data_IF_837859905672
#
_entry.id   IF_837859905672
#
_cell.length_a   1.000
_cell.length_b   1.000
_cell.length_c   1.000
_cell.angle_alpha   90.00
_cell.angle_beta   90.00
_cell.angle_gamma   90.00
#
_symmetry.space_group_name_H-M   'P 1'
#
loop_
_entity.id
_entity.type
_entity.pdbx_description
1 polymer ?
#
# COMPACT_ATOMS: atom_id res chain seq x y z
N UNK A 1 -25.65 -19.90 9.41
CA UNK A 1 -25.03 -20.94 10.09
C UNK A 1 -24.78 -20.80 11.04
N UNK A 2 -24.55 -21.10 12.19
CA UNK A 2 -24.43 -21.08 13.63
C UNK A 2 -23.73 -21.54 13.68
N UNK A 3 -22.61 -20.22 13.99
CA UNK A 3 -20.99 -20.18 14.25
C UNK A 3 -20.57 -21.09 15.71
N UNK A 4 -21.31 -21.23 16.50
CA UNK A 4 -21.39 -21.34 17.89
C UNK A 4 -21.12 -23.08 18.01
N UNK A 5 -22.22 -23.21 17.11
CA UNK A 5 -22.61 -25.27 17.18
C UNK A 5 -21.69 -25.68 16.35
N UNK A 6 -21.34 -25.05 15.35
CA UNK A 6 -20.64 -25.07 14.17
C UNK A 6 -18.94 -25.46 15.01
N UNK A 7 -18.50 -24.26 15.34
CA UNK A 7 -17.09 -24.43 16.17
C UNK A 7 -16.88 -24.89 17.26
N UNK A 8 -18.08 -25.13 18.17
CA UNK A 8 -18.10 -26.89 19.13
C UNK A 8 -18.31 -27.78 18.69
N UNK A 9 -18.83 -28.47 17.24
CA UNK A 9 -18.72 -29.17 16.86
C UNK A 9 -17.61 -29.87 15.95
N UNK A 10 -16.72 -29.10 15.70
CA UNK A 10 -15.97 -29.34 14.46
C UNK A 10 -14.51 -29.09 15.32
N UNK A 11 -13.84 -28.38 16.71
CA UNK A 11 -12.85 -28.08 16.87
C UNK A 11 -12.43 -27.96 18.57
N UNK A 12 -13.96 -28.56 19.65
CA UNK A 12 -13.69 -28.58 20.71
C UNK A 12 -13.98 -27.71 22.06
N UNK A 13 -14.60 -27.94 22.97
CA UNK A 13 -15.16 -26.95 23.88
C UNK A 13 -13.68 -26.05 24.52
N UNK A 14 -12.84 -26.55 24.47
CA UNK A 14 -11.30 -25.84 25.02
C UNK A 14 -11.09 -24.98 24.21
N UNK A 15 -11.16 -25.26 22.44
CA UNK A 15 -10.68 -24.02 21.50
C UNK A 15 -11.40 -23.06 21.61
N UNK A 16 -12.81 -23.59 21.84
CA UNK A 16 -13.82 -22.39 21.80
C UNK A 16 -13.90 -21.62 22.67
N UNK A 17 -13.31 -21.95 24.07
CA UNK A 17 -13.68 -20.77 25.01
C UNK A 17 -12.14 -19.85 25.52
N UNK A 18 -11.04 -20.57 24.74
CA UNK A 18 -9.76 -19.81 24.54
C UNK A 18 -10.37 -18.50 23.37
N UNK A 19 -10.94 -19.33 22.62
CA UNK A 19 -11.15 -18.29 21.45
C UNK A 19 -11.93 -16.61 21.79
N UNK A 20 -13.44 -17.48 22.90
CA UNK A 20 -13.67 -16.55 23.16
C UNK A 20 -13.63 -15.87 24.44
N UNK A 21 -12.31 -16.23 25.17
CA UNK A 21 -11.57 -15.31 26.19
C UNK A 21 -10.66 -14.50 25.82
N UNK A 22 -10.50 -14.53 23.98
CA UNK A 22 -9.47 -13.58 23.32
C UNK A 22 -10.48 -12.37 23.06
N UNK A 23 -11.41 -12.65 22.29
CA UNK A 23 -12.19 -11.45 22.55
C UNK A 23 -12.48 -10.57 23.58
N UNK A 24 -12.88 -11.06 24.56
CA UNK A 24 -13.42 -10.48 26.23
C UNK A 24 -11.81 -10.06 26.40
N UNK A 25 -10.90 -10.26 26.12
CA UNK A 25 -9.23 -9.52 26.15
C UNK A 25 -9.18 -8.35 25.04
N UNK A 26 -9.64 -8.65 23.37
CA UNK A 26 -9.49 -7.29 22.69
C UNK A 26 -10.97 -6.51 22.99
N UNK A 27 -11.85 -6.47 23.48
CA UNK A 27 -12.63 -5.85 23.31
C UNK A 27 -13.36 -5.28 24.45
N UNK A 28 -13.89 -4.19 25.25
CA UNK A 28 -14.89 -3.94 26.19
C UNK A 28 -16.37 -3.64 25.92
N UNK A 29 -17.03 -3.81 27.05
CA UNK A 29 -18.60 -3.42 26.75
C UNK A 29 -18.82 -2.11 26.78
N UNK A 30 -17.93 -1.26 26.73
CA UNK A 30 -17.86 0.39 26.13
C UNK A 30 -16.90 0.50 25.30
N UNK A 31 -17.39 1.53 24.41
CA UNK A 31 -16.02 2.19 23.11
C UNK A 31 -14.77 2.53 23.93
N UNK A 32 -15.13 2.93 25.60
CA UNK A 32 -13.50 3.50 26.21
C UNK A 32 -12.21 2.53 25.90
N UNK A 33 -12.30 1.45 26.05
CA UNK A 33 -10.93 0.74 25.68
C UNK A 33 -10.32 0.66 24.12
N UNK A 34 -11.76 0.75 23.50
CA UNK A 34 -10.97 0.91 21.82
C UNK A 34 -10.65 2.65 21.53
N UNK A 35 -11.33 3.40 22.29
CA UNK A 35 -11.04 4.85 21.94
C UNK A 35 -10.10 5.15 22.34
N UNK A 36 -9.37 4.32 23.63
CA UNK A 36 -8.05 4.30 24.10
C UNK A 36 -7.03 4.18 23.39
N UNK A 37 -6.80 2.71 22.42
CA UNK A 37 -5.94 1.92 22.08
C UNK A 37 -6.37 2.99 20.19
N UNK A 38 -6.72 3.34 19.99
CA UNK A 38 -7.01 4.72 18.62
C UNK A 38 -6.53 5.72 19.53
N UNK A 39 -6.56 6.05 19.97
CA UNK A 39 -5.83 7.71 20.91
C UNK A 39 -4.31 6.87 20.82
N UNK A 40 -4.08 5.95 21.42
CA UNK A 40 -2.97 5.96 21.57
C UNK A 40 -2.03 5.39 20.13
N UNK A 41 -2.32 4.84 18.85
CA UNK A 41 -1.68 4.80 17.68
C UNK A 41 -2.00 6.50 17.30
N UNK A 42 -2.40 7.22 17.36
CA UNK A 42 -2.29 8.47 16.97
C UNK A 42 -1.53 9.48 17.59
N UNK A 43 -1.72 8.81 19.09
CA UNK A 43 -0.28 9.97 19.73
C UNK A 43 0.62 9.70 19.58
N UNK A 44 0.91 8.31 19.13
CA UNK A 44 2.77 7.62 18.96
C UNK A 44 2.65 8.18 17.05
N UNK A 45 2.24 8.66 16.61
CA UNK A 45 2.05 9.28 15.46
C UNK A 45 2.24 10.62 14.78
N UNK A 46 1.41 11.59 16.21
CA UNK A 46 1.82 12.96 15.98
C UNK A 46 3.12 13.35 16.54
N UNK A 47 4.05 12.48 17.00
CA UNK A 47 5.20 13.24 17.42
C UNK A 47 5.77 13.04 16.10
N UNK A 48 5.41 12.50 15.00
CA UNK A 48 6.74 12.50 13.88
C UNK A 48 5.58 13.46 12.62
N UNK A 49 4.90 14.19 13.03
CA UNK A 49 4.01 15.54 12.58
C UNK A 49 3.09 14.37 11.01
N UNK A 50 2.93 13.34 11.73
CA UNK A 50 1.75 11.97 11.21
C UNK A 50 0.57 11.56 11.51
N UNK A 51 -0.76 11.11 11.07
CA UNK A 51 -1.45 10.72 11.88
C UNK A 51 -1.89 9.08 11.07
N UNK A 52 -2.74 8.42 11.18
CA UNK A 52 -3.33 7.09 10.60
C UNK A 52 -4.32 7.35 9.46
N UNK A 53 -4.45 5.59 9.04
CA UNK A 53 -5.69 6.11 8.19
C UNK A 53 -6.50 4.65 9.13
N UNK A 54 -7.67 5.11 8.92
CA UNK A 54 -8.39 3.68 10.27
C UNK A 54 -9.89 3.56 8.73
N UNK A 55 -9.83 2.17 8.79
CA UNK A 55 -10.95 1.95 7.53
C UNK A 55 -11.99 0.91 8.79
N UNK A 56 -13.13 1.18 8.31
CA UNK A 56 -14.45 0.73 9.02
C UNK A 56 -15.78 0.56 8.57
N UNK A 57 -16.26 -0.79 9.01
CA UNK A 57 -17.48 -1.13 8.30
C UNK A 57 -18.37 0.06 8.44
N UNK A 58 -19.09 0.08 7.70
CA UNK A 58 -20.64 1.33 7.93
C UNK A 58 -21.44 0.87 8.46
N UNK A 59 -21.74 -0.29 8.72
CA UNK A 59 -22.60 -0.80 10.52
C UNK A 59 -22.27 -0.44 11.85
N UNK A 60 -21.09 0.22 11.64
CA UNK A 60 -19.94 0.27 12.84
C UNK A 60 -19.61 1.73 12.98
N UNK A 61 -19.61 2.49 12.28
CA UNK A 61 -19.59 4.03 11.74
C UNK A 61 -21.10 4.10 12.60
N UNK A 62 -22.26 3.80 11.75
CA UNK A 62 -23.29 4.05 12.16
C UNK A 62 -23.97 4.23 13.92
N UNK A 63 -23.13 3.11 14.43
CA UNK A 63 -23.24 2.75 15.72
C UNK A 63 -22.29 3.89 16.69
N UNK A 64 -21.13 4.24 16.19
CA UNK A 64 -20.39 5.02 16.96
C UNK A 64 -19.95 6.34 16.37
N UNK A 65 -20.75 7.26 15.88
CA UNK A 65 -20.63 8.57 14.90
C UNK A 65 -19.82 9.41 15.76
N UNK A 66 -20.42 9.45 17.18
CA UNK A 66 -19.27 10.57 17.91
C UNK A 66 -17.72 9.63 18.24
N UNK A 67 -17.74 8.88 18.35
CA UNK A 67 -16.54 8.28 18.53
C UNK A 67 -15.63 8.36 17.49
N UNK A 68 -15.78 8.02 16.26
CA UNK A 68 -15.06 8.14 15.05
C UNK A 68 -15.22 9.61 14.66
N UNK A 69 -15.85 10.83 14.78
CA UNK A 69 -15.73 12.19 14.55
C UNK A 69 -14.82 12.68 15.53
N UNK A 70 -14.39 12.25 16.61
CA UNK A 70 -13.30 12.48 17.24
C UNK A 70 -12.07 12.09 17.05
N UNK A 71 -11.82 10.59 16.45
CA UNK A 71 -10.83 10.18 15.62
C UNK A 71 -10.02 10.82 14.35
N UNK A 72 -11.36 11.54 13.68
CA UNK A 72 -10.94 11.95 12.51
C UNK A 72 -10.51 13.64 12.50
N UNK A 73 -11.51 14.33 13.91
CA UNK A 73 -10.81 15.51 14.49
C UNK A 73 -9.50 15.56 14.97
N UNK A 74 -8.98 14.29 15.09
CA UNK A 74 -7.78 14.27 15.79
C UNK A 74 -6.60 13.97 14.63
N UNK A 75 -7.16 13.86 13.43
CA UNK A 75 -6.19 13.74 12.39
C UNK A 75 -5.95 12.97 11.26
N UNK A 76 -6.62 11.47 12.00
CA UNK A 76 -6.91 10.05 11.64
C UNK A 76 -7.82 10.32 9.69
N UNK A 77 -7.79 9.85 9.29
CA UNK A 77 -8.41 9.21 8.12
C UNK A 77 -9.25 8.24 8.04
N UNK A 78 -10.26 8.49 8.13
CA UNK A 78 -11.45 7.07 7.74
C UNK A 78 -11.91 6.94 6.55
N UNK A 79 -11.59 5.56 5.81
CA UNK A 79 -11.84 4.47 4.89
C UNK A 79 -12.88 3.54 5.46
N UNK A 80 -13.76 3.62 4.17
CA UNK A 80 -14.78 2.13 4.03
C UNK A 80 -14.58 0.89 4.03
N UNK A 81 -14.85 -0.02 5.22
CA UNK A 81 -14.31 -1.30 5.68
C UNK A 81 -15.63 -2.23 4.99
N UNK A 82 -16.36 -1.73 3.50
CA UNK A 82 -17.52 -2.51 3.37
C UNK A 82 -18.88 -1.63 4.29
N UNK A 83 -19.89 -2.24 3.63
CA UNK A 83 -21.26 -2.22 4.71
C UNK A 83 -21.07 -2.96 6.24
N UNK A 84 -20.71 -4.04 5.84
CA UNK A 84 -20.81 -5.23 6.79
C UNK A 84 -19.48 -5.70 6.51
N UNK A 85 -18.74 -6.43 7.72
CA UNK A 85 -17.55 -7.40 7.69
C UNK A 85 -17.85 -8.61 6.84
N UNK A 86 -18.02 -8.78 5.71
CA UNK A 86 -18.06 -9.94 4.74
C UNK A 86 -17.18 -10.25 3.56
N UNK A 87 -17.04 -11.04 3.28
CA UNK A 87 -15.48 -11.46 1.94
C UNK A 87 -16.52 -10.93 0.61
N UNK A 88 -15.79 -9.85 -0.03
CA UNK A 88 -16.15 -9.50 -1.58
C UNK A 88 -16.15 -10.18 -2.29
N UNK A 89 -15.30 -11.58 -2.19
CA UNK A 89 -15.11 -12.82 -3.30
C UNK A 89 -16.39 -13.38 -3.41
N UNK A 90 -17.38 -13.36 -2.31
CA UNK A 90 -18.31 -14.39 -2.34
C UNK A 90 -19.52 -13.65 -2.82
N UNK A 91 -19.35 -12.17 -3.30
CA UNK A 91 -20.87 -11.31 -3.31
C UNK A 91 -20.23 -11.26 -5.25
N UNK A 92 -21.46 -11.32 -5.92
CA UNK A 92 -22.00 -11.20 -7.58
C UNK A 92 -21.43 -9.37 -7.62
N UNK A 93 -20.86 -8.91 -8.50
CA UNK A 93 -20.75 -7.79 -9.10
C UNK A 93 -21.92 -6.52 -8.44
N UNK A 94 -23.16 -7.12 -8.49
CA UNK A 94 -24.50 -6.26 -8.61
C UNK A 94 -24.38 -6.45 -7.14
N UNK A 95 -24.06 -6.98 -6.21
CA UNK A 95 -24.23 -7.30 -4.90
C UNK A 95 -23.33 -6.10 -4.60
N UNK A 96 -21.79 -6.40 -4.45
CA UNK A 96 -20.64 -5.44 -4.20
C UNK A 96 -20.92 -4.08 -4.50
N UNK A 97 -21.62 -3.84 -5.46
CA UNK A 97 -22.07 -2.50 -5.83
C UNK A 97 -23.61 -1.85 -4.84
N UNK A 98 -24.36 -2.44 -4.71
CA UNK A 98 -25.42 -2.26 -3.75
C UNK A 98 -24.94 -2.27 -2.37
N UNK A 99 -24.29 -3.12 -1.91
CA UNK A 99 -23.35 -3.06 -0.24
C UNK A 99 -22.33 -1.57 -0.33
N UNK A 100 -22.04 -1.64 -1.25
CA UNK A 100 -20.80 -0.12 -1.38
C UNK A 100 -21.65 0.79 -1.45
N UNK A 101 -23.07 1.26 -2.43
CA UNK A 101 -23.49 2.28 -2.63
C UNK A 101 -24.45 2.83 -0.69
N UNK A 102 -24.77 1.43 -0.38
CA UNK A 102 -25.18 1.52 1.05
C UNK A 102 -24.41 2.02 2.37
N UNK A 103 -23.01 1.63 2.11
CA UNK A 103 -21.98 1.97 3.00
C UNK A 103 -21.59 3.22 2.38
N UNK A 104 -21.64 3.72 1.48
CA UNK A 104 -21.81 5.70 1.26
C UNK A 104 -22.49 6.18 1.41
N UNK A 105 -23.68 5.84 1.73
CA UNK A 105 -25.21 6.66 2.27
C UNK A 105 -24.86 6.94 3.57
N UNK A 106 -24.66 5.60 4.39
CA UNK A 106 -23.81 5.85 5.65
C UNK A 106 -22.84 6.89 6.17
N UNK A 107 -21.90 6.87 5.64
CA UNK A 107 -20.65 8.19 5.78
C UNK A 107 -21.26 9.30 5.20
N UNK A 108 -22.23 9.40 4.31
CA UNK A 108 -22.70 11.00 4.00
C UNK A 108 -23.68 11.11 4.50
N UNK A 109 -24.98 10.25 5.54
CA UNK A 109 -25.64 9.83 6.31
C UNK A 109 -25.56 11.25 7.92
N UNK A 110 -23.82 10.54 8.21
CA UNK A 110 -23.12 10.86 9.29
C UNK A 110 -21.87 11.82 9.14
N UNK A 111 -21.92 12.34 7.75
CA UNK A 111 -21.01 13.31 7.64
C UNK A 111 -19.20 13.14 7.50
N UNK A 112 -19.16 11.87 7.92
CA UNK A 112 -17.93 11.58 7.94
C UNK A 112 -17.20 11.37 6.53
N UNK A 113 -16.08 12.15 5.63
CA UNK A 113 -15.29 12.32 4.48
C UNK A 113 -15.07 10.65 4.61
N UNK A 114 -14.84 10.27 3.64
CA UNK A 114 -13.98 9.40 3.03
C UNK A 114 -12.97 9.11 1.44
N UNK A 115 -12.33 8.51 1.16
CA UNK A 115 -11.88 8.60 -0.26
C UNK A 115 -10.83 6.84 -0.41
N UNK A 116 -10.41 6.69 0.58
CA UNK A 116 -10.10 4.94 0.38
C UNK A 116 -11.26 3.65 0.56
N UNK A 117 -11.48 2.87 0.08
CA UNK A 117 -11.89 1.47 0.79
C UNK A 117 -10.84 0.53 1.20
N UNK A 118 -11.17 -0.32 1.81
CA UNK A 118 -10.49 -1.43 2.14
C UNK A 118 -11.53 -2.80 2.30
N UNK A 119 -11.29 -3.98 1.65
CA UNK A 119 -12.41 -5.24 1.99
C UNK A 119 -11.98 -5.80 3.01
N UNK A 120 -13.23 -6.52 3.83
CA UNK A 120 -13.16 -7.26 4.71
C UNK A 120 -11.90 -8.39 4.56
N UNK A 121 -10.62 -9.21 5.42
CA UNK A 121 -9.92 -9.98 4.96
C UNK A 121 -9.14 -9.90 3.50
N UNK A 122 -9.05 -8.87 3.10
CA UNK A 122 -8.21 -7.73 2.09
C UNK A 122 -8.53 -8.72 1.06
N UNK A 123 -9.99 -9.29 0.95
CA UNK A 123 -10.84 -10.02 -0.33
C UNK A 123 -11.32 -9.55 -0.95
N UNK A 124 -10.64 -9.12 -2.26
CA UNK A 124 -11.36 -8.75 -3.34
C UNK A 124 -11.19 -8.67 -4.76
N UNK A 125 -12.30 -8.93 -5.45
CA UNK A 125 -12.48 -9.16 -7.04
C UNK A 125 -12.03 -8.56 -8.08
N UNK A 126 -11.43 -8.54 -9.27
CA UNK A 126 -12.15 -7.79 -10.38
C UNK A 126 -13.04 -7.05 -10.39
N UNK A 127 -14.55 -7.73 -10.33
CA UNK A 127 -16.00 -6.78 -9.83
C UNK A 127 -15.46 -5.70 -8.83
N UNK A 128 -14.77 -5.89 -7.85
CA UNK A 128 -14.64 -4.62 -6.72
C UNK A 128 -13.48 -3.92 -7.84
N UNK A 129 -12.80 -3.89 -8.33
CA UNK A 129 -12.26 -2.69 -8.44
C UNK A 129 -12.96 -2.02 -10.02
N UNK A 130 -13.46 -2.16 -10.57
CA UNK A 130 -14.90 -1.79 -11.24
C UNK A 130 -15.64 -0.90 -10.45
N UNK A 131 -16.33 -1.77 -9.15
CA UNK A 131 -17.67 -0.77 -8.71
C UNK A 131 -16.83 0.07 -7.70
N UNK A 132 -15.28 0.26 -7.17
CA UNK A 132 -15.03 1.08 -6.93
C UNK A 132 -14.60 1.98 -7.66
N UNK A 133 -13.94 2.35 -9.25
CA UNK A 133 -13.82 3.10 -9.87
C UNK A 133 -15.33 3.68 -9.98
N UNK A 134 -16.27 2.94 -10.51
CA UNK A 134 -17.34 3.35 -11.16
C UNK A 134 -18.06 4.26 -9.94
N UNK A 135 -17.92 3.88 -8.22
CA UNK A 135 -18.31 4.94 -7.59
C UNK A 135 -17.46 5.80 -6.50
N UNK A 136 -16.45 6.13 -7.37
CA UNK A 136 -15.77 7.37 -7.01
C UNK A 136 -14.68 7.37 -6.15
N UNK A 137 -14.65 5.99 -6.03
CA UNK A 137 -13.41 6.06 -4.78
C UNK A 137 -12.00 6.33 -5.50
N UNK A 138 -10.95 7.06 -4.54
CA UNK A 138 -9.94 7.72 -4.71
C UNK A 138 -8.84 6.60 -5.12
N UNK A 139 -8.71 5.85 -4.08
CA UNK A 139 -8.29 4.63 -3.89
C UNK A 139 -8.54 3.30 -3.54
N UNK A 140 -7.96 2.34 -3.06
CA UNK A 140 -8.32 0.73 -2.54
C UNK A 140 -6.59 1.00 -1.69
N UNK A 141 -6.90 -0.54 -0.99
CA UNK A 141 -5.92 -0.81 -0.42
C UNK A 141 -5.78 -2.36 0.56
N UNK A 142 -5.86 -3.01 -0.80
CA UNK A 142 -6.70 -4.80 -0.75
C UNK A 142 -4.79 -5.83 -1.03
N UNK A 143 -4.31 -4.95 -1.56
CA UNK A 143 -3.42 -6.37 -2.22
C UNK A 143 -2.40 -6.38 -0.89
N UNK A 144 -2.03 -7.65 -0.78
CA UNK A 144 -1.10 -7.98 0.10
C UNK A 144 0.41 -8.71 0.13
N UNK A 145 1.38 -7.89 0.14
CA UNK A 145 2.51 -8.17 -0.52
C UNK A 145 3.67 -8.66 0.63
N UNK A 146 3.89 -9.99 0.74
CA UNK A 146 4.60 -11.05 1.63
C UNK A 146 6.13 -10.07 1.60
N UNK A 147 6.27 -9.90 2.56
CA UNK A 147 7.68 -10.08 3.38
C UNK A 147 8.38 -11.31 4.22
N UNK A 148 9.35 -12.11 3.54
CA UNK A 148 9.76 -12.85 3.83
C UNK A 148 11.17 -12.73 5.15
N UNK A 149 10.13 -12.38 6.30
CA UNK A 149 11.02 -11.75 7.35
C UNK A 149 11.05 -12.70 8.75
N UNK A 150 10.04 -13.93 8.77
CA UNK A 150 10.01 -14.70 9.69
C UNK A 150 10.53 -15.97 9.29
N UNK A 151 11.36 -16.70 10.47
CA UNK A 151 11.89 -18.03 9.97
C UNK A 151 11.37 -18.96 10.03
N UNK A 152 10.63 -19.20 8.88
CA UNK A 152 9.58 -21.00 9.15
C UNK A 152 10.50 -22.15 9.44
N UNK A 153 11.77 -22.43 9.84
CA UNK A 153 12.01 -23.62 9.97
C UNK A 153 12.27 -24.11 11.39
N UNK A 154 11.90 -22.26 12.19
CA UNK A 154 11.64 -22.63 13.77
C UNK A 154 10.48 -23.17 13.96
N UNK A 155 9.15 -22.83 13.15
CA UNK A 155 7.76 -23.40 13.10
C UNK A 155 7.51 -24.44 13.39
N UNK A 156 6.22 -24.59 14.16
CA UNK A 156 5.78 -26.18 14.51
C UNK A 156 5.02 -26.02 13.29
N UNK A 157 4.64 -27.71 12.80
CA UNK A 157 3.79 -28.09 11.29
C UNK A 157 2.45 -27.23 11.50
N UNK A 158 1.87 -27.47 12.80
CA UNK A 158 0.62 -26.76 13.01
C UNK A 158 0.53 -25.31 12.52
N UNK A 159 1.90 -24.58 12.89
CA UNK A 159 1.67 -22.95 13.27
C UNK A 159 1.90 -22.99 11.73
N UNK A 160 2.82 -23.54 10.71
CA UNK A 160 3.04 -23.13 9.07
C UNK A 160 1.85 -23.82 8.87
N UNK A 161 0.94 -24.77 8.73
CA UNK A 161 -0.16 -25.01 8.34
C UNK A 161 -1.22 -23.47 8.29
N UNK A 162 -1.41 -23.00 9.72
CA UNK A 162 -2.38 -21.87 9.95
C UNK A 162 -1.82 -20.61 9.26
N UNK A 163 0.05 -20.29 9.03
CA UNK A 163 0.54 -19.29 8.14
C UNK A 163 -0.22 -19.78 6.57
N UNK A 164 0.29 -20.26 6.30
CA UNK A 164 0.09 -20.72 4.67
C UNK A 164 -1.37 -20.67 4.51
N UNK A 165 -2.36 -20.94 5.09
CA UNK A 165 -3.93 -20.70 5.08
C UNK A 165 -4.12 -19.04 5.60
N UNK A 166 -3.21 -18.71 5.86
CA UNK A 166 -3.74 -17.29 6.05
C UNK A 166 -2.85 -16.51 4.21
N UNK A 167 -1.60 -16.75 4.03
CA UNK A 167 -1.36 -16.31 3.22
C UNK A 167 -2.26 -16.74 1.87
N UNK A 168 -2.39 -17.71 1.96
CA UNK A 168 -3.91 -18.25 0.67
C UNK A 168 -5.09 -17.51 1.10
N UNK A 169 -5.30 -17.09 1.89
CA UNK A 169 -6.66 -16.19 2.77
C UNK A 169 -6.50 -14.81 1.97
N UNK A 170 -5.27 -14.26 1.91
CA UNK A 170 -4.82 -12.92 1.66
C UNK A 170 -4.48 -12.70 0.22
N UNK A 171 -4.26 -13.56 -0.94
CA UNK A 171 -4.12 -14.22 -2.07
C UNK A 171 -2.50 -13.41 -1.71
N UNK A 172 -1.91 -14.16 -0.58
CA UNK A 172 0.27 -12.96 -0.94
C UNK A 172 0.91 -12.92 -2.24
N UNK A 173 0.72 -11.66 -2.49
CA UNK A 173 1.38 -11.72 -3.68
C UNK A 173 3.27 -11.22 -3.25
N UNK A 174 4.22 -11.78 -4.36
CA UNK A 174 5.62 -12.10 -3.89
C UNK A 174 6.26 -10.50 -3.77
N UNK A 175 7.19 -10.13 -2.99
CA UNK A 175 7.85 -8.93 -2.90
C UNK A 175 8.46 -9.37 -4.13
N UNK A 176 8.45 -7.95 -4.47
CA UNK A 176 8.97 -6.94 -5.59
C UNK A 176 9.01 -5.57 -5.46
N UNK A 177 10.05 -4.88 -6.35
CA UNK A 177 10.07 -3.39 -6.33
C UNK A 177 8.50 -2.95 -6.93
N UNK A 178 8.05 -3.20 -8.24
CA UNK A 178 6.84 -2.74 -8.55
C UNK A 178 5.47 -2.97 -7.18
N UNK A 179 5.53 -4.56 -6.69
CA UNK A 179 4.81 -4.68 -5.80
C UNK A 179 4.56 -3.61 -4.70
N UNK A 180 6.05 -3.31 -4.45
CA UNK A 180 5.34 -2.43 -3.29
C UNK A 180 5.30 -0.92 -3.44
N UNK A 181 4.91 -0.49 -4.59
CA UNK A 181 4.68 1.26 -5.07
C UNK A 181 3.08 0.80 -5.47
N UNK A 182 2.86 1.88 -5.15
CA UNK A 182 1.23 1.89 -5.82
C UNK A 182 1.13 2.08 -7.25
N UNK A 183 0.04 2.08 -7.89
CA UNK A 183 -0.75 1.56 -9.18
C UNK A 183 -1.75 2.13 -9.88
N UNK A 184 -2.19 2.93 -10.98
CA UNK A 184 -3.63 2.25 -10.89
C UNK A 184 -4.35 1.58 -12.25
N UNK A 185 -5.38 1.34 -11.97
CA UNK A 185 -6.11 0.68 -12.24
C UNK A 185 -7.16 1.71 -12.93
N UNK A 186 -7.02 2.15 -14.09
CA UNK A 186 -7.65 3.22 -14.90
C UNK A 186 -7.92 4.39 -14.16
N UNK A 187 -8.63 4.50 -13.06
CA UNK A 187 -8.69 6.01 -12.02
C UNK A 187 -8.45 5.78 -11.42
N UNK A 188 -8.40 4.27 -10.37
CA UNK A 188 -8.78 3.98 -9.04
C UNK A 188 -6.90 3.90 -9.01
N UNK A 189 -6.37 4.25 -7.88
CA UNK A 189 -5.36 3.94 -7.31
C UNK A 189 -5.02 2.81 -6.02
N UNK A 190 -4.72 2.06 -6.83
CA UNK A 190 -3.99 0.32 -6.26
C UNK A 190 -2.81 0.89 -5.13
N UNK A 191 -3.19 0.87 -3.88
CA UNK A 191 -1.79 0.96 -2.92
C UNK A 191 -1.91 -0.64 -1.86
N UNK A 192 -0.77 -1.15 -1.70
CA UNK A 192 -0.52 -2.33 -1.78
C UNK A 192 -0.39 -1.94 0.51
N UNK A 193 -0.85 -3.22 0.83
CA UNK A 193 -0.38 -3.31 1.98
C UNK A 193 0.90 -4.67 2.24
N UNK A 194 1.49 -4.41 3.60
CA UNK A 194 2.75 -5.54 3.75
C UNK A 194 2.12 -6.23 4.67
N UNK A 195 2.41 -7.40 4.58
CA UNK A 195 2.26 -8.63 5.89
C UNK A 195 3.89 -9.26 5.61
N UNK A 196 4.01 -9.89 6.84
CA UNK A 196 2.89 -10.17 8.15
C UNK A 196 2.79 -8.63 9.46
N UNK A 197 1.14 -8.38 9.07
CA UNK A 197 0.54 -7.25 10.25
C UNK A 197 0.22 -8.20 11.66
N UNK A 198 -0.38 -7.28 12.13
CA UNK A 198 -0.58 -7.65 13.56
C UNK A 198 -1.00 -9.17 13.01
N UNK A 199 -2.03 -9.21 12.86
CA UNK A 199 -3.36 -10.50 13.13
C UNK A 199 -2.14 -11.36 12.53
N UNK A 200 -1.12 -12.02 11.73
CA UNK A 200 -0.67 -12.71 11.26
C UNK A 200 0.65 -13.19 12.00
N UNK A 201 1.42 -11.81 13.16
CA UNK A 201 1.94 -12.06 14.07
C UNK A 201 1.97 -12.70 15.18
N UNK A 202 0.16 -12.18 16.04
CA UNK A 202 -0.14 -12.25 17.04
C UNK A 202 -1.75 -13.77 17.12
N UNK A 203 -1.97 -13.88 15.64
CA UNK A 203 -2.48 -14.99 16.02
C UNK A 203 -2.30 -15.98 14.81
N UNK A 204 -1.46 -16.43 14.02
CA UNK A 204 -0.80 -17.36 13.44
C UNK A 204 0.51 -17.33 13.54
N UNK A 205 1.33 -16.44 13.75
CA UNK A 205 2.80 -17.17 14.39
C UNK A 205 2.76 -17.31 15.66
N UNK A 206 2.11 -16.68 16.58
CA UNK A 206 2.33 -16.19 17.92
C UNK A 206 3.32 -15.37 18.78
N UNK A 207 3.53 -14.96 17.78
CA UNK A 207 4.78 -13.72 17.54
C UNK A 207 4.01 -12.58 18.70
N UNK A 208 4.39 -12.31 19.98
CA UNK A 208 3.29 -11.12 20.59
C UNK A 208 4.11 -10.38 21.31
N UNK A 209 5.80 -10.25 21.41
CA UNK A 209 6.28 -9.56 22.25
C UNK A 209 5.93 -8.26 21.90
N UNK A 210 6.82 -7.02 22.28
CA UNK A 210 6.45 -5.65 21.56
C UNK A 210 8.11 -5.85 20.38
N UNK A 211 9.44 -6.03 21.68
CA UNK A 211 10.21 -6.06 20.62
C UNK A 211 10.53 -7.09 19.71
N UNK A 212 10.18 -8.52 19.66
CA UNK A 212 10.08 -9.11 18.53
C UNK A 212 9.53 -9.08 17.19
N UNK A 213 8.09 -8.03 18.23
CA UNK A 213 6.90 -7.90 16.55
C UNK A 213 7.70 -6.34 16.33
N UNK A 214 8.50 -5.72 16.99
CA UNK A 214 8.89 -4.01 16.27
C UNK A 214 9.98 -4.39 15.72
N UNK A 215 10.72 -5.32 16.12
CA UNK A 215 12.17 -5.92 15.47
C UNK A 215 11.80 -6.55 13.87
N UNK A 216 10.61 -7.48 13.43
CA UNK A 216 9.85 -7.75 12.57
C UNK A 216 9.95 -6.76 11.30
N UNK A 217 9.15 -5.50 11.88
CA UNK A 217 8.48 -4.45 11.24
C UNK A 217 9.59 -3.68 11.04
N UNK A 218 10.73 -3.22 11.82
CA UNK A 218 11.57 -2.88 11.39
C UNK A 218 12.27 -3.50 10.15
N UNK A 219 12.34 -4.76 10.07
CA UNK A 219 12.78 -5.45 8.90
C UNK A 219 12.35 -5.22 7.56
N UNK A 220 10.92 -5.19 8.11
CA UNK A 220 10.24 -5.04 6.43
C UNK A 220 10.36 -3.44 6.07
N UNK A 221 10.26 -2.23 7.38
CA UNK A 221 11.18 -0.93 6.79
C UNK A 221 12.08 -1.40 5.86
N UNK A 222 12.86 -2.01 6.21
CA UNK A 222 14.32 -1.46 5.86
C UNK A 222 14.15 -2.42 4.42
N UNK A 223 13.69 -3.59 4.39
CA UNK A 223 13.25 -3.86 3.04
C UNK A 223 12.37 -3.05 1.87
N UNK A 224 11.63 -2.32 2.61
CA UNK A 224 10.50 -1.29 1.92
C UNK A 224 11.83 0.12 1.12
N UNK A 225 12.54 0.20 2.17
CA UNK A 225 13.09 1.31 2.32
C UNK A 225 14.55 1.30 0.88
N UNK A 226 15.35 -0.08 0.51
CA UNK A 226 15.81 -0.41 -0.04
C UNK A 226 15.50 -0.34 -1.63
N UNK A 227 14.37 0.07 -1.96
CA UNK A 227 13.32 -0.26 -3.33
C UNK A 227 12.58 1.17 -3.39
N UNK A 228 12.88 2.03 -2.37
CA UNK A 228 11.81 3.25 -2.36
C UNK A 228 10.39 2.85 -2.75
N UNK A 229 9.84 1.56 -1.53
CA UNK A 229 8.71 1.29 -1.62
C UNK A 229 7.56 2.08 -0.67
N UNK A 230 6.13 1.67 -0.62
CA UNK A 230 5.46 1.89 0.41
C UNK A 230 5.33 0.92 1.30
N UNK A 231 5.56 1.35 2.89
CA UNK A 231 5.15 0.30 3.95
C UNK A 231 3.75 0.72 4.27
N UNK A 232 3.14 -0.06 3.67
CA UNK A 232 1.85 0.17 4.69
C UNK A 232 1.11 -1.01 5.83
N UNK A 233 1.55 -0.72 6.93
CA UNK A 233 1.23 -1.70 7.95
C UNK A 233 0.06 -1.91 7.96
N UNK A 234 -0.60 -3.02 8.44
CA UNK A 234 -2.38 -2.65 9.37
C UNK A 234 -2.30 -3.30 10.42
N UNK A 235 -2.33 -2.60 11.50
CA UNK A 235 -2.42 -2.98 12.69
C UNK A 235 -3.53 -2.50 13.09
N UNK A 236 -4.37 -3.73 13.54
CA UNK A 236 -5.76 -3.32 14.14
C UNK A 236 -6.01 -2.97 15.41
N UNK A 237 -6.85 -1.17 15.68
CA UNK A 237 -6.35 -0.61 16.26
C UNK A 237 -6.82 -1.42 17.95
N UNK A 238 -7.48 -2.49 18.13
CA UNK A 238 -7.79 -3.13 19.50
C UNK A 238 -6.49 -3.67 19.86
N UNK A 239 -5.47 -3.57 19.29
CA UNK A 239 -4.01 -4.25 19.40
C UNK A 239 -3.51 -3.07 19.75
N UNK A 240 -3.63 -1.20 19.73
CA UNK A 240 -2.67 -0.25 19.42
C UNK A 240 -2.24 -0.01 20.66
N UNK A 241 -2.79 -0.34 21.93
CA UNK A 241 -1.62 -0.45 23.64
C UNK A 241 -0.78 -0.94 23.18
N UNK A 242 -1.44 -2.84 23.38
CA UNK A 242 -0.42 -3.97 23.10
C UNK A 242 1.34 -3.85 22.39
N UNK A 243 0.81 -3.16 20.88
CA UNK A 243 1.38 -2.62 20.01
C UNK A 243 2.21 -1.58 20.38
N UNK A 244 2.25 -0.86 21.40
CA UNK A 244 2.78 0.63 21.40
C UNK A 244 4.53 0.47 21.69
N UNK A 245 4.99 -0.33 22.38
CA UNK A 245 6.40 -0.63 22.10
C UNK A 245 7.01 -0.64 20.20
N UNK A 246 6.40 -1.83 19.92
CA UNK A 246 6.50 -2.19 18.62
C UNK A 246 6.56 -1.04 18.06
N UNK A 247 5.28 -0.55 17.34
CA UNK A 247 5.16 0.85 16.84
C UNK A 247 5.92 1.83 17.03
N UNK A 248 6.53 2.33 18.33
CA UNK A 248 7.76 3.20 18.50
C UNK A 248 9.08 2.37 17.81
N UNK A 249 9.31 1.59 18.05
CA UNK A 249 10.69 0.84 17.27
C UNK A 249 10.33 0.86 16.09
N UNK A 250 9.38 1.01 15.31
CA UNK A 250 9.50 0.67 14.02
C UNK A 250 9.42 2.55 13.15
N UNK A 251 8.73 3.17 14.47
CA UNK A 251 9.31 4.44 13.94
C UNK A 251 10.17 4.82 13.76
N UNK A 252 11.04 5.04 15.19
CA UNK A 252 12.26 4.94 15.30
C UNK A 252 13.70 4.84 14.34
N UNK A 253 13.06 3.48 13.78
CA UNK A 253 14.22 2.95 12.60
C UNK A 253 13.44 3.69 11.52
N UNK A 254 12.27 3.99 11.09
CA UNK A 254 12.28 4.88 9.92
C UNK A 254 12.35 6.26 9.94
N UNK A 255 12.75 6.88 10.96
CA UNK A 255 13.26 8.01 11.23
C UNK A 255 14.95 7.81 11.64
N UNK A 256 15.53 6.85 11.81
CA UNK A 256 17.32 6.85 11.90
C UNK A 256 17.28 5.96 10.63
N UNK A 257 17.17 6.72 9.19
CA UNK A 257 17.12 6.66 8.00
C UNK A 257 18.41 7.50 7.56
N UNK A 258 19.08 7.58 6.70
CA UNK A 258 19.85 8.55 6.04
C UNK A 258 19.05 9.57 5.08
N UNK A 259 18.45 9.11 4.76
CA UNK A 259 17.19 9.51 3.69
C UNK A 259 15.74 9.44 4.26
N UNK A 260 15.38 10.74 4.36
CA UNK A 260 14.28 10.51 5.22
C UNK A 260 12.80 9.61 5.06
N UNK A 261 11.86 8.79 5.59
CA UNK A 261 10.98 8.18 5.51
C UNK A 261 9.59 8.94 5.49
N UNK A 262 8.57 9.09 4.42
CA UNK A 262 7.76 9.95 4.48
C UNK A 262 6.40 9.31 5.18
N UNK A 263 6.60 9.76 6.55
CA UNK A 263 5.66 9.35 7.39
C UNK A 263 4.28 9.68 7.20
N UNK A 264 2.86 9.29 6.81
CA UNK A 264 1.83 9.86 6.07
C UNK A 264 0.56 8.88 6.37
N UNK A 265 -0.58 9.15 6.15
CA UNK A 265 -1.95 8.74 5.52
C UNK A 265 -2.18 8.10 4.02
N UNK A 266 -2.81 7.30 3.94
CA UNK A 266 -3.28 6.81 2.39
C UNK A 266 -3.53 7.56 1.70
N UNK A 267 -4.70 8.95 1.86
CA UNK A 267 -5.22 9.88 1.15
C UNK A 267 -4.10 10.53 0.74
N UNK A 268 -3.36 10.88 1.75
CA UNK A 268 -1.91 11.80 1.01
C UNK A 268 -0.93 11.04 0.27
N UNK A 269 -1.10 9.60 -0.13
CA UNK A 269 -0.01 8.60 -0.66
C UNK A 269 -0.90 8.79 -1.98
N UNK A 270 -2.33 8.59 -1.74
CA UNK A 270 -3.20 8.66 -2.97
C UNK A 270 -2.75 10.26 -3.74
N UNK A 271 -3.35 11.53 -3.05
CA UNK A 271 -3.06 12.61 -3.55
C UNK A 271 -1.52 12.72 -4.57
N UNK A 272 -0.65 12.59 -3.60
CA UNK A 272 0.56 12.39 -4.46
C UNK A 272 1.01 11.28 -5.84
N UNK A 273 0.59 10.40 -5.97
CA UNK A 273 0.24 9.61 -7.09
C UNK A 273 -0.80 10.11 -8.06
N UNK A 274 -1.43 10.73 -8.00
CA UNK A 274 -2.29 11.77 -8.38
C UNK A 274 -1.64 12.62 -9.06
N UNK A 275 -0.85 13.28 -8.09
CA UNK A 275 -0.41 14.66 -8.12
C UNK A 275 0.94 14.38 -9.66
N UNK A 276 1.53 13.02 -9.17
CA UNK A 276 2.84 12.84 -9.71
C UNK A 276 2.65 12.24 -11.31
N UNK A 277 1.26 11.49 -11.15
CA UNK A 277 0.94 11.25 -12.66
C UNK A 277 1.10 12.62 -14.13
N UNK A 278 0.49 13.26 -13.31
CA UNK A 278 0.91 14.73 -14.42
C UNK A 278 2.59 15.14 -15.12
N UNK A 279 3.55 14.29 -14.33
CA UNK A 279 4.95 14.97 -14.63
C UNK A 279 5.48 14.11 -15.71
N UNK A 280 6.38 15.25 -16.49
CA UNK A 280 6.79 14.71 -18.14
C UNK A 280 8.11 15.34 -17.96
N UNK A 281 8.96 14.61 -18.56
CA UNK A 281 10.14 15.15 -19.20
C UNK A 281 10.23 15.39 -20.69
N UNK A 282 10.98 16.52 -21.30
CA UNK A 282 11.11 16.75 -22.38
C UNK A 282 12.47 16.94 -22.24
N UNK A 283 13.10 15.80 -23.75
CA UNK A 283 14.48 15.41 -23.73
C UNK A 283 14.69 15.62 -25.25
N UNK A 284 15.84 17.15 -25.40
CA UNK A 284 16.10 17.25 -26.63
C UNK A 284 17.52 16.92 -26.69
N UNK A 285 17.98 16.42 -28.02
CA UNK A 285 19.24 16.60 -28.42
C UNK A 285 20.14 17.87 -28.50
N UNK A 286 20.73 18.37 -28.22
CA UNK A 286 21.26 19.75 -28.95
C UNK A 286 22.81 19.60 -29.60
N UNK A 287 23.40 18.65 -29.02
CA UNK A 287 24.74 18.10 -29.82
C UNK A 287 24.87 16.05 -29.90
N UNK A 288 26.02 15.84 -30.17
CA UNK A 288 26.49 14.64 -30.31
C UNK A 288 26.72 14.12 -28.95
N UNK A 289 26.33 13.40 -27.94
CA UNK A 289 26.63 13.04 -26.32
C UNK A 289 25.56 14.58 -25.50
N UNK A 290 25.53 15.64 -26.07
CA UNK A 290 25.01 16.16 -25.24
C UNK A 290 23.46 16.77 -25.23
N UNK A 291 22.41 16.44 -23.90
CA UNK A 291 21.17 16.78 -23.83
C UNK A 291 20.43 17.61 -23.27
N UNK A 292 19.23 18.10 -23.61
CA UNK A 292 18.74 19.47 -22.87
C UNK A 292 17.78 18.82 -22.05
N UNK A 293 17.17 18.39 -20.70
CA UNK A 293 16.37 17.92 -20.05
C UNK A 293 15.41 18.92 -19.46
N UNK A 294 14.00 19.17 -19.65
CA UNK A 294 13.30 19.75 -18.85
C UNK A 294 11.75 18.77 -18.10
N UNK A 295 11.65 19.00 -17.08
CA UNK A 295 10.94 18.06 -16.37
C UNK A 295 10.15 19.18 -15.92
N UNK A 296 8.61 19.04 -16.80
CA UNK A 296 7.43 19.43 -15.67
C UNK A 296 6.90 18.71 -14.78
N UNK A 297 7.01 19.23 -13.53
CA UNK A 297 6.60 18.84 -12.20
C UNK A 297 6.24 19.71 -11.10
N UNK A 298 5.59 19.22 -9.93
CA UNK A 298 5.53 20.29 -9.01
C UNK A 298 7.15 20.44 -8.02
N UNK A 299 7.31 21.40 -7.06
CA UNK A 299 8.07 21.39 -6.48
C UNK A 299 8.53 20.74 -5.44
N UNK A 300 7.50 19.79 -5.06
CA UNK A 300 7.91 18.72 -4.44
C UNK A 300 8.30 17.14 -5.34
N UNK A 301 8.80 17.38 -6.29
CA UNK A 301 9.27 16.37 -7.01
C UNK A 301 10.32 16.29 -6.84
N UNK A 302 11.02 15.22 -6.85
CA UNK A 302 12.87 14.99 -6.70
C UNK A 302 12.82 14.11 -8.09
N UNK A 303 14.05 14.98 -8.88
CA UNK A 303 14.64 14.56 -10.19
C UNK A 303 15.96 14.06 -10.23
N UNK A 304 15.94 12.61 -10.43
CA UNK A 304 17.22 11.67 -10.05
C UNK A 304 17.82 11.38 -11.51
N UNK A 305 18.87 11.68 -11.90
CA UNK A 305 20.11 11.25 -12.76
C UNK A 305 21.19 10.04 -12.20
N UNK A 306 21.33 8.92 -13.38
CA UNK A 306 22.21 8.15 -12.71
C UNK A 306 22.80 8.24 -13.92
N UNK A 307 24.59 7.19 -13.89
CA UNK A 307 25.26 7.37 -14.89
C UNK A 307 25.08 8.17 -15.98
N UNK A 308 25.33 9.52 -15.93
CA UNK A 308 25.40 10.83 -16.88
C UNK A 308 26.16 12.02 -15.83
N UNK A 309 26.56 12.65 -16.81
CA UNK A 309 27.32 13.97 -15.94
C UNK A 309 26.42 15.44 -16.01
N UNK A 310 25.89 16.04 -15.15
CA UNK A 310 24.78 17.25 -15.01
C UNK A 310 25.37 18.18 -15.17
N UNK A 311 25.43 19.35 -16.46
CA UNK A 311 25.72 20.60 -16.13
C UNK A 311 25.07 21.40 -15.53
N UNK A 312 26.16 21.58 -13.70
CA UNK A 312 25.31 22.41 -12.79
C UNK A 312 25.64 21.38 -11.36
N UNK A 313 24.89 22.00 -9.91
CA UNK A 313 24.96 21.49 -8.84
C UNK A 313 24.41 20.39 -8.77
N UNK A 314 24.60 18.92 -8.31
CA UNK A 314 23.93 17.79 -7.71
C UNK A 314 24.34 17.60 -6.37
N UNK A 315 23.12 16.82 -5.96
CA UNK A 315 23.39 16.57 -4.76
C UNK A 315 23.71 14.65 -4.70
N UNK A 316 24.16 13.97 -3.92
CA UNK A 316 24.42 12.41 -4.21
C UNK A 316 23.11 12.02 -3.45
N UNK A 317 22.59 10.83 -3.59
CA UNK A 317 21.07 10.64 -3.72
C UNK A 317 21.62 8.98 -3.27
N UNK A 318 22.68 8.33 -4.20
CA UNK A 318 23.14 6.56 -4.02
C UNK A 318 24.56 6.73 -4.40
N UNK A 319 25.06 5.55 -4.33
CA UNK A 319 26.04 5.27 -5.29
C UNK A 319 26.08 5.42 -6.69
N UNK A 320 24.90 5.64 -7.15
CA UNK A 320 24.74 5.64 -8.61
C UNK A 320 23.83 6.27 -9.03
N UNK A 321 23.55 7.63 -8.20
CA UNK A 321 22.27 8.25 -8.76
C UNK A 321 22.64 9.75 -8.18
N UNK A 322 22.43 10.65 -9.04
CA UNK A 322 22.32 11.94 -8.32
C UNK A 322 21.25 13.12 -8.10
N UNK A 323 20.79 14.11 -7.40
CA UNK A 323 19.61 14.75 -7.50
C UNK A 323 19.88 15.68 -8.11
N UNK A 324 18.90 16.17 -8.89
CA UNK A 324 19.00 17.19 -9.49
C UNK A 324 17.72 18.37 -8.91
N UNK A 325 18.25 19.80 -8.52
CA UNK A 325 17.24 20.93 -8.49
C UNK A 325 16.64 21.17 -9.24
N UNK A 326 17.71 21.82 -10.43
CA UNK A 326 17.07 22.16 -11.44
C UNK A 326 16.23 21.45 -12.20
N UNK A 327 14.80 22.57 -12.77
CA UNK A 327 13.74 21.66 -13.70
C UNK A 327 14.14 21.86 -15.29
N UNK A 328 15.32 22.82 -15.87
CA UNK A 328 15.88 22.52 -16.68
C UNK A 328 17.37 22.54 -16.81
N UNK A 329 18.13 21.46 -16.98
CA UNK A 329 19.35 21.36 -16.91
C UNK A 329 20.18 20.75 -18.12
N UNK A 330 21.45 20.59 -18.55
CA UNK A 330 22.08 19.98 -19.85
C UNK A 330 22.26 18.94 -19.02
N UNK A 331 22.85 17.50 -19.63
CA UNK A 331 23.48 16.26 -19.37
C UNK A 331 24.55 15.87 -20.16
N UNK A 332 25.30 15.42 -19.92
CA UNK A 332 26.66 14.75 -20.46
C UNK A 332 26.18 13.53 -20.51
N UNK A 333 25.90 12.47 -22.02
CA UNK A 333 25.28 11.16 -21.53
C UNK A 333 25.56 10.76 -23.11
N UNK A 334 26.56 9.02 -23.42
CA UNK A 334 26.31 8.71 -25.01
C UNK A 334 25.19 8.39 -25.31
N UNK A 335 24.41 7.95 -24.27
CA UNK A 335 22.98 7.37 -24.77
C UNK A 335 21.98 8.94 -24.48
N UNK A 336 20.87 8.27 -25.67
CA UNK A 336 19.68 9.12 -24.97
C UNK A 336 19.14 8.98 -23.13
N UNK A 337 19.04 9.37 -22.44
CA UNK A 337 18.97 9.37 -20.72
C UNK A 337 17.20 9.04 -20.69
N UNK A 338 16.82 8.29 -21.71
CA UNK A 338 15.14 7.95 -21.65
C UNK A 338 15.25 6.49 -22.00
N UNK A 339 13.78 5.85 -21.52
CA UNK A 339 13.78 4.51 -22.64
C UNK A 339 13.06 4.93 -23.96
N UNK A 340 13.14 3.87 -25.09
CA UNK A 340 12.63 3.82 -25.83
C UNK A 340 11.89 2.42 -25.76
N UNK A 341 10.75 2.88 -26.12
CA UNK A 341 9.70 2.04 -26.47
C UNK A 341 9.27 1.78 -28.06
N UNK A 342 9.22 0.51 -28.85
CA UNK A 342 8.37 0.63 -30.00
C UNK A 342 7.59 0.53 -30.43
N UNK A 343 7.27 1.37 -31.46
CA UNK A 343 6.10 1.54 -32.28
C UNK A 343 4.83 0.88 -32.24
N UNK A 344 5.46 -0.62 -32.42
CA UNK A 344 4.07 -1.91 -32.14
C UNK A 344 3.84 -2.11 -30.69
N UNK A 345 4.42 -1.24 -29.20
CA UNK A 345 4.00 -1.71 -27.85
C UNK A 345 3.48 -0.67 -28.04
N UNK A 346 1.56 -1.48 -26.95
CA UNK A 346 0.62 -0.74 -26.78
C UNK A 346 1.02 0.48 -25.88
N UNK A 347 0.03 0.98 -25.99
CA UNK A 347 -0.01 2.30 -24.90
C UNK A 347 -0.12 2.32 -23.43
N UNK A 348 -0.29 1.17 -23.01
CA UNK A 348 -0.40 0.69 -21.47
C UNK A 348 0.98 0.60 -20.78
N UNK A 349 1.91 0.14 -21.74
CA UNK A 349 3.18 -0.63 -21.30
C UNK A 349 3.98 1.20 -21.06
N UNK A 350 3.59 2.27 -22.06
CA UNK A 350 3.81 3.59 -21.97
C UNK A 350 3.07 4.54 -20.65
N UNK A 351 1.93 4.03 -20.34
CA UNK A 351 1.27 4.42 -19.74
C UNK A 351 1.90 4.33 -17.97
N UNK A 352 2.35 2.80 -18.04
CA UNK A 352 2.66 2.13 -16.64
C UNK A 352 4.24 2.60 -16.75
N UNK A 353 5.07 3.34 -17.57
CA UNK A 353 6.43 3.50 -17.41
C UNK A 353 6.61 4.67 -16.83
N UNK A 354 5.54 5.50 -17.43
CA UNK A 354 5.26 7.05 -16.74
C UNK A 354 5.04 6.87 -15.57
N UNK A 355 3.99 6.30 -15.38
CA UNK A 355 3.25 6.02 -14.17
C UNK A 355 4.36 5.76 -12.65
N UNK A 356 5.22 4.68 -13.17
CA UNK A 356 6.85 4.26 -12.08
C UNK A 356 7.56 5.04 -12.64
N UNK A 357 7.43 6.61 -12.93
CA UNK A 357 8.38 7.73 -13.28
C UNK A 357 10.03 7.80 -14.27
N UNK A 358 9.45 7.00 -15.04
CA UNK A 358 10.44 6.76 -16.39
C UNK A 358 10.38 7.65 -17.54
N UNK A 359 11.14 8.43 -18.16
CA UNK A 359 10.73 8.85 -19.40
C UNK A 359 10.90 7.66 -20.61
N UNK A 360 9.88 8.11 -21.62
CA UNK A 360 9.94 7.31 -22.49
C UNK A 360 9.43 7.91 -23.78
N UNK A 361 10.64 7.48 -24.61
CA UNK A 361 10.00 7.55 -26.16
C UNK A 361 10.08 6.75 -27.54
N UNK A 362 9.00 6.93 -28.25
CA UNK A 362 9.06 6.02 -29.63
C UNK A 362 10.02 6.13 -30.41
N UNK A 363 10.74 5.14 -30.88
CA UNK A 363 11.68 4.82 -31.35
C UNK A 363 11.56 3.16 -32.76
N UNK A 364 12.24 3.40 -33.74
CA UNK A 364 12.41 1.99 -34.10
C UNK A 364 13.64 1.18 -33.99
N UNK A 365 14.03 0.12 -33.69
CA UNK A 365 14.64 -0.80 -33.57
C UNK A 365 16.22 -0.78 -34.04
N UNK A 366 16.18 -0.24 -35.53
CA UNK A 366 17.88 0.19 -35.61
C UNK A 366 18.32 1.13 -34.98
N UNK A 367 17.57 1.73 -33.76
CA UNK A 367 18.14 3.11 -32.99
C UNK A 367 18.42 2.59 -31.76
N UNK A 368 17.63 1.22 -31.57
CA UNK A 368 17.61 0.90 -29.94
C UNK A 368 18.87 1.06 -29.26
N UNK A 369 20.36 1.55 -29.99
CA UNK A 369 21.38 1.49 -29.00
C UNK A 369 22.24 2.97 -28.63
N UNK A 370 20.81 4.03 -29.10
CA UNK A 370 20.78 5.05 -29.03
C UNK A 370 20.23 5.55 -27.76
N UNK A 371 19.69 4.73 -26.20
CA UNK A 371 19.09 4.76 -25.39
C UNK A 371 19.29 3.84 -24.28
N UNK A 372 18.96 3.77 -23.74
CA UNK A 372 19.45 3.22 -22.38
C UNK A 372 18.90 1.63 -21.75
N UNK A 373 17.28 1.66 -22.72
CA UNK A 373 17.05 0.42 -22.83
C UNK A 373 15.84 0.26 -24.06
N UNK A 374 15.77 -0.27 -25.07
CA UNK A 374 14.64 -0.48 -25.82
C UNK A 374 13.87 -1.66 -25.33
N UNK A 375 12.58 -1.19 -25.14
CA UNK A 375 11.40 -1.87 -24.87
C UNK A 375 10.41 -2.23 -26.14
N UNK A 376 10.04 -4.02 -26.56
CA UNK A 376 9.58 -4.05 -27.88
C UNK A 376 8.54 -4.87 -26.81
N UNK A 377 7.51 -4.94 -26.41
CA UNK A 377 6.21 -5.95 -25.91
C UNK A 377 4.97 -5.14 -26.42
N UNK A 378 5.09 -6.36 -28.11
CA UNK A 378 3.30 -5.86 -28.88
C UNK A 378 2.88 -6.54 -28.42
N UNK A 379 2.78 -7.16 -27.47
CA UNK A 379 1.53 -8.08 -27.03
C UNK A 379 1.00 -7.05 -25.77
N UNK A 380 1.67 -5.99 -25.37
CA UNK A 380 1.78 -5.56 -24.02
C UNK A 380 2.31 -6.47 -22.47
N UNK A 381 1.30 -5.66 -21.41
CA UNK A 381 1.56 -6.29 -20.40
C UNK A 381 1.27 -7.74 -20.45
N UNK A 382 0.68 -8.07 -20.87
CA UNK A 382 -0.26 -9.47 -20.73
C UNK A 382 -2.01 -9.40 -20.27
N UNK A 383 -2.64 -10.47 -20.70
CA UNK A 383 -3.75 -10.46 -20.60
C UNK A 383 -4.45 -11.10 -19.60
N UNK A 384 -3.97 -11.75 -18.45
CA UNK A 384 -3.89 -11.95 -17.27
C UNK A 384 -3.63 -11.05 -16.01
N UNK A 385 -3.65 -10.93 -14.93
CA UNK A 385 -3.58 -9.94 -14.19
C UNK A 385 -2.05 -10.68 -13.02
N UNK A 386 -2.08 -12.03 -13.29
CA UNK A 386 -0.99 -12.78 -13.02
C UNK A 386 0.22 -12.80 -14.18
N UNK A 387 -0.34 -12.12 -15.39
CA UNK A 387 0.89 -12.20 -16.16
C UNK A 387 1.49 -10.82 -15.94
N UNK A 388 -0.07 -10.08 -15.76
CA UNK A 388 0.74 -8.31 -16.16
C UNK A 388 1.66 -8.25 -14.77
N UNK A 389 1.37 -8.39 -13.41
CA UNK A 389 2.01 -8.32 -12.09
C UNK A 389 3.06 -9.25 -12.52
N UNK A 390 3.47 -10.05 -13.12
CA UNK A 390 4.65 -10.78 -13.69
C UNK A 390 5.47 -9.33 -14.63
N UNK A 391 4.68 -8.88 -15.47
CA UNK A 391 5.65 -8.53 -16.38
C UNK A 391 6.00 -7.22 -16.22
N UNK A 392 5.30 -6.30 -15.62
CA UNK A 392 5.57 -5.35 -14.26
C UNK A 392 6.60 -5.39 -13.70
N UNK A 393 6.39 -6.30 -12.77
CA UNK A 393 7.87 -6.80 -12.05
C UNK A 393 9.04 -6.42 -12.55
N UNK A 394 8.92 -7.77 -13.55
CA UNK A 394 10.17 -7.79 -14.51
C UNK A 394 10.88 -6.72 -15.20
N UNK A 395 9.70 -6.14 -15.71
CA UNK A 395 10.41 -4.28 -16.73
C UNK A 395 10.64 -3.54 -15.56
N UNK A 396 10.01 -3.43 -14.61
CA UNK A 396 10.74 -2.51 -12.99
C UNK A 396 11.97 -3.01 -12.61
N UNK A 397 12.54 -3.94 -12.55
CA UNK A 397 13.66 -4.66 -12.37
C UNK A 397 14.84 -4.54 -13.24
N UNK A 398 14.11 -4.88 -14.06
CA UNK A 398 14.91 -5.08 -15.26
C UNK A 398 15.27 -3.49 -15.57
N UNK A 399 14.92 -2.69 -15.52
CA UNK A 399 14.97 -0.99 -15.45
C UNK A 399 15.85 -0.10 -14.03
N UNK A 400 15.69 -0.73 -13.27
CA UNK A 400 16.27 -0.73 -11.77
C UNK A 400 17.60 -0.83 -11.62
N UNK A 401 17.89 -2.16 -12.77
CA UNK A 401 19.21 -2.98 -12.47
C UNK A 401 20.19 -2.22 -13.80
N UNK A 402 19.57 -1.21 -14.41
CA UNK A 402 20.28 -0.27 -15.72
C UNK A 402 21.84 -0.07 -15.03
N UNK A 403 22.78 -0.19 -15.73
CA UNK A 403 23.62 0.80 -15.35
C UNK A 403 24.30 1.53 -16.84
N UNK A 404 22.97 2.58 -16.83
CA UNK A 404 23.13 2.85 -18.26
C UNK A 404 22.50 4.52 -18.05
N UNK A 405 22.72 5.63 -18.63
CA UNK A 405 22.12 6.57 -18.26
C UNK A 405 20.56 6.87 -18.32
N UNK A 406 19.87 7.00 -17.38
CA UNK A 406 18.85 7.76 -17.23
C UNK A 406 18.50 8.95 -16.68
N UNK A 407 17.50 9.43 -16.71
CA UNK A 407 16.78 10.51 -16.23
C UNK A 407 15.45 10.00 -15.51
N UNK A 408 14.86 10.07 -14.14
CA UNK A 408 13.52 9.47 -13.57
C UNK A 408 13.26 10.88 -12.68
N UNK A 409 12.07 10.11 -12.06
CA UNK A 409 11.21 10.82 -11.30
C UNK A 409 10.93 9.94 -9.85
N UNK A 410 11.40 10.33 -8.63
CA UNK A 410 11.79 9.40 -7.79
C UNK A 410 10.09 9.16 -7.03
N UNK A 411 10.22 8.13 -6.19
CA UNK A 411 8.52 7.68 -5.99
C UNK A 411 8.01 8.50 -5.14
N UNK A 412 8.97 9.09 -4.24
CA UNK A 412 8.05 9.96 -2.76
C UNK A 412 8.41 11.65 -3.29
N UNK A 413 7.95 11.96 -2.78
CA UNK A 413 7.94 13.96 -2.62
C UNK A 413 8.85 14.56 -1.74
N UNK A 414 9.54 15.44 -1.73
CA UNK A 414 10.47 16.42 -1.04
C UNK A 414 11.41 15.70 -0.50
N UNK A 415 12.06 14.78 -1.50
CA UNK A 415 13.43 14.17 -1.33
C UNK A 415 13.28 12.91 -0.25
N UNK A 416 12.07 12.25 0.23
CA UNK A 416 12.05 10.95 0.78
C UNK A 416 12.48 9.96 -0.16
N UNK A 417 12.79 8.80 0.68
CA UNK A 417 13.22 7.20 -0.04
C UNK A 417 12.26 6.60 -0.21
N UNK A 418 11.19 6.33 0.97
CA UNK A 418 10.09 5.44 0.86
C UNK A 418 9.14 5.71 1.64
N UNK A 419 8.10 5.50 2.10
CA UNK A 419 6.95 6.02 2.65
C UNK A 419 6.36 4.67 3.59
N UNK A 420 6.03 5.48 4.71
CA UNK A 420 5.88 4.70 6.22
C UNK A 420 4.15 4.72 6.28
N UNK A 421 3.04 4.43 6.14
CA UNK A 421 1.58 4.73 6.60
C UNK A 421 1.09 3.57 7.48
N UNK A 422 0.59 3.72 8.82
CA UNK A 422 0.17 3.13 9.61
C UNK A 422 -1.34 3.01 9.79
N UNK A 423 -2.18 1.90 8.86
CA UNK A 423 -3.47 1.51 8.72
C UNK A 423 -3.94 0.58 10.09
N UNK A 424 -5.48 0.38 9.94
CA UNK A 424 -6.08 -0.52 11.01
C UNK A 424 -7.20 -0.51 10.68
N UNK A 425 -7.69 -2.22 10.49
CA UNK A 425 -9.24 -2.33 10.38
C UNK A 425 -9.81 -2.08 11.52
N UNK A 426 -10.95 -1.50 11.73
CA UNK A 426 -11.96 -1.17 12.84
C UNK A 426 -13.35 -2.09 12.54
N UNK A 427 -13.05 -3.50 13.05
CA UNK A 427 -13.92 -4.87 13.06
C UNK A 427 -14.87 -4.42 13.83
N UNK A 428 -14.30 -3.72 14.73
CA UNK A 428 -15.26 -3.84 16.29
C UNK A 428 -15.15 -2.71 17.30
N UNK A 429 -15.92 -1.93 17.41
CA UNK A 429 -15.57 -0.76 18.79
C UNK A 429 -15.70 -1.68 20.16
N UNK A 430 -17.09 -2.69 19.95
CA UNK A 430 -17.51 -3.06 21.30
C UNK A 430 -17.48 -4.89 21.22
N UNK A 431 -17.61 -5.34 22.68
CA UNK A 431 -17.71 -6.86 22.68
C UNK A 431 -18.95 -6.97 21.47
N UNK A 432 -20.11 -5.86 21.63
CA UNK A 432 -21.46 -6.26 21.27
C UNK A 432 -21.44 -6.00 19.80
N UNK A 433 -20.98 -4.99 19.29
CA UNK A 433 -20.21 -5.18 17.86
C UNK A 433 -19.77 -6.21 16.95
N UNK A 434 -18.72 -6.77 18.10
CA UNK A 434 -18.08 -8.34 17.58
C UNK A 434 -19.45 -9.65 16.88
N UNK A 435 -20.12 -9.92 18.04
CA UNK A 435 -21.29 -10.45 17.91
C UNK A 435 -22.77 -10.20 16.70
N UNK A 436 -22.82 -8.80 16.81
CA UNK A 436 -23.45 -8.46 16.01
C UNK A 436 -23.06 -8.22 14.17
N UNK A 437 -21.88 -8.60 14.14
CA UNK A 437 -21.30 -8.54 13.12
C UNK A 437 -21.44 -9.46 12.01
N UNK A 438 -21.45 -11.48 13.26
CA UNK A 438 -21.29 -12.56 12.82
C UNK A 438 -23.48 -12.48 12.24
N UNK A 439 -24.33 -11.76 13.00
CA UNK A 439 -25.66 -11.95 12.51
C UNK A 439 -25.46 -10.87 11.38
N UNK A 440 -24.96 -9.63 11.16
CA UNK A 440 -25.50 -9.32 10.16
C UNK A 440 -24.61 -9.43 8.81
N UNK A 441 -23.62 -9.76 8.92
CA UNK A 441 -23.12 -10.91 7.86
C UNK A 441 -24.15 -11.92 6.96
N UNK A 442 -25.04 -12.29 8.18
CA UNK A 442 -26.05 -13.56 7.89
C UNK A 442 -26.91 -13.13 7.00
N UNK A 443 -27.33 -11.53 7.46
CA UNK A 443 -28.34 -11.28 7.07
C UNK A 443 -28.18 -10.37 5.26
N UNK A 444 -27.02 -10.05 4.79
CA UNK A 444 -26.57 -9.47 3.53
C UNK A 444 -24.92 -10.48 2.99
N UNK A 445 -24.93 -11.84 3.50
CA UNK A 445 -24.69 -12.54 2.53
C UNK A 445 -25.07 -13.18 1.01
#
# INVERSE_FOLDING_TARGET
>A
MNLVAFSIRTKGGRNFARRLWTVFSRFGFSEKRNRRSLETVIHELKRYQAAPTFFIPAVVLRRHPALLATISQAGAEIGIHGYVHNDYRQLHKDAQQAQTRRAISVFQDVKMPFQGFRNPYLGWSEDSIEVFTDLGFGYESNEAVLHEVVNLTTLSPTILDGYQKSLALYRALPYTTYALRPHFEGALLRIPTSIPDDEMLFDRLRITTGEEVGTIWSKVMQRVYDVEGAYVLNLHPERGVLCQQALATLLCAATSQPRPVWITRLDEIAHWWKERRAFTFHIQQQEEGAWQIQAECTNRATILTRHMQVEGETMLWSESEARVEARTFMVQAERCPALAVSHTTPEEVVDFLHEQGYPVMRSYEEERNNYALYIHMPEGLGTSRAEQFTNRSKLVEQIEALDQPLVRFACWPSGHQAALSISGDIDSVTIQDFFLRILEVGKHA
#
